data_IF_519089031395
#
_entry.id   IF_519089031395
#
_cell.length_a   1.000
_cell.length_b   1.000
_cell.length_c   1.000
_cell.angle_alpha   90.00
_cell.angle_beta   90.00
_cell.angle_gamma   90.00
#
_symmetry.space_group_name_H-M   'P 1'
#
loop_
_entity.id
_entity.type
_entity.pdbx_description
1 polymer ?
#
# COMPACT_ATOMS: atom_id res chain seq x y z
N UNK A 1 -42.80 14.82 -7.14
CA UNK A 1 -41.92 15.62 -7.65
C UNK A 1 -41.21 15.80 -8.68
N UNK A 2 -40.27 14.07 -8.77
CA UNK A 2 -39.13 14.39 -9.42
C UNK A 2 -39.15 13.19 -10.43
N UNK A 3 -40.13 13.32 -11.43
CA UNK A 3 -40.55 11.97 -12.49
C UNK A 3 -40.57 12.75 -13.71
N UNK A 4 -40.99 13.91 -13.21
CA UNK A 4 -41.13 15.09 -14.86
C UNK A 4 -40.26 15.32 -15.47
N UNK A 5 -38.85 15.83 -14.84
CA UNK A 5 -38.01 16.42 -15.64
C UNK A 5 -37.03 15.43 -16.28
N UNK A 6 -36.91 14.52 -15.93
CA UNK A 6 -36.05 13.30 -16.61
C UNK A 6 -36.43 12.70 -18.21
N UNK A 7 -37.77 12.73 -18.29
CA UNK A 7 -38.69 12.39 -19.57
C UNK A 7 -38.16 13.53 -20.65
N UNK A 8 -38.69 15.10 -20.33
CA UNK A 8 -38.10 16.15 -21.19
C UNK A 8 -36.80 15.81 -21.83
N UNK A 9 -35.54 15.40 -21.07
CA UNK A 9 -34.35 15.25 -21.56
C UNK A 9 -33.96 14.09 -22.52
N UNK A 10 -34.75 13.29 -22.45
CA UNK A 10 -35.18 12.03 -23.54
C UNK A 10 -35.06 12.53 -24.87
N UNK A 11 -36.53 13.29 -24.85
CA UNK A 11 -37.40 13.43 -25.81
C UNK A 11 -36.74 14.69 -26.96
N UNK A 12 -35.77 15.65 -26.05
CA UNK A 12 -35.10 16.47 -26.89
C UNK A 12 -33.88 15.92 -27.30
N UNK A 13 -33.16 15.40 -26.93
CA UNK A 13 -32.21 14.37 -27.66
C UNK A 13 -32.50 13.52 -28.74
N UNK A 14 -33.85 12.94 -28.38
CA UNK A 14 -33.92 11.83 -29.81
C UNK A 14 -34.04 12.94 -30.82
N UNK A 15 -35.24 14.04 -30.38
CA UNK A 15 -35.47 15.17 -31.68
C UNK A 15 -34.20 15.89 -32.31
N UNK A 16 -33.26 16.26 -31.94
CA UNK A 16 -31.83 16.48 -32.45
C UNK A 16 -31.02 15.69 -33.32
N UNK A 17 -31.46 14.31 -32.54
CA UNK A 17 -30.71 12.86 -33.64
C UNK A 17 -31.26 12.87 -34.63
N UNK A 18 -32.81 12.97 -34.88
CA UNK A 18 -33.65 12.60 -35.76
C UNK A 18 -33.31 13.85 -37.12
N UNK A 19 -32.91 15.75 -36.31
CA UNK A 19 -32.79 16.28 -37.91
C UNK A 19 -31.40 16.18 -37.60
N UNK A 20 -30.39 15.83 -37.19
CA UNK A 20 -29.17 15.55 -37.88
C UNK A 20 -29.01 14.43 -38.60
N UNK A 21 -30.46 13.32 -38.33
CA UNK A 21 -29.86 12.29 -39.80
C UNK A 21 -31.01 12.43 -41.21
N UNK A 22 -31.87 13.57 -40.70
CA UNK A 22 -32.37 14.12 -42.01
C UNK A 22 -31.60 15.16 -42.63
N UNK A 23 -31.10 15.99 -42.28
CA UNK A 23 -30.72 16.93 -42.50
C UNK A 23 -28.98 15.96 -43.33
N UNK A 24 -28.54 15.64 -42.77
CA UNK A 24 -27.54 14.36 -43.61
C UNK A 24 -27.78 13.34 -44.75
N UNK A 25 -28.93 12.92 -44.66
CA UNK A 25 -29.68 12.33 -45.63
C UNK A 25 -30.32 13.26 -46.76
N UNK A 26 -30.46 14.45 -46.50
CA UNK A 26 -30.99 15.49 -47.66
C UNK A 26 -30.23 15.76 -48.24
N UNK A 27 -28.91 16.58 -47.64
CA UNK A 27 -27.29 17.13 -48.29
C UNK A 27 -27.08 15.76 -49.11
N UNK A 28 -26.91 14.19 -48.47
CA UNK A 28 -26.40 13.26 -49.73
C UNK A 28 -27.36 13.52 -50.86
N UNK A 29 -28.48 13.05 -50.61
CA UNK A 29 -29.68 13.34 -51.89
C UNK A 29 -29.02 14.64 -52.79
N UNK A 30 -29.13 15.87 -52.19
CA UNK A 30 -28.41 17.13 -53.19
C UNK A 30 -27.62 17.09 -53.74
N UNK A 31 -26.54 16.45 -52.94
CA UNK A 31 -25.11 16.56 -53.40
C UNK A 31 -25.02 15.04 -54.77
N UNK A 32 -25.66 13.76 -54.64
CA UNK A 32 -26.14 13.13 -55.52
C UNK A 32 -26.79 13.44 -56.68
N UNK A 33 -27.85 14.45 -56.76
CA UNK A 33 -28.15 15.32 -57.72
C UNK A 33 -27.37 16.38 -58.17
N UNK A 34 -26.47 17.01 -57.68
CA UNK A 34 -25.17 17.71 -58.36
C UNK A 34 -24.45 17.40 -59.29
N UNK A 35 -24.29 15.66 -58.78
CA UNK A 35 -23.38 14.58 -59.38
C UNK A 35 -23.70 13.92 -60.50
N UNK A 36 -25.08 14.44 -60.82
CA UNK A 36 -25.37 13.87 -61.88
C UNK A 36 -25.79 14.62 -63.20
N UNK A 37 -25.85 16.14 -62.80
CA UNK A 37 -25.48 17.22 -63.56
C UNK A 37 -24.38 17.48 -63.86
N UNK A 38 -23.00 17.29 -63.34
CA UNK A 38 -21.53 17.57 -63.73
C UNK A 38 -21.22 16.50 -64.21
N UNK A 39 -21.72 15.48 -64.69
CA UNK A 39 -20.79 14.33 -65.15
C UNK A 39 -19.75 13.88 -64.67
N UNK A 40 -19.56 14.03 -62.98
CA UNK A 40 -17.94 13.36 -62.53
C UNK A 40 -18.63 12.27 -62.04
N UNK A 41 -18.00 11.09 -62.42
CA UNK A 41 -17.96 9.76 -61.64
C UNK A 41 -17.63 10.22 -60.04
N UNK A 42 -18.07 9.58 -59.25
CA UNK A 42 -17.79 9.81 -57.94
C UNK A 42 -16.51 8.77 -57.80
N UNK A 43 -15.57 9.41 -57.24
CA UNK A 43 -14.50 8.38 -56.56
C UNK A 43 -14.68 7.59 -55.90
N UNK A 44 -14.40 6.41 -56.20
CA UNK A 44 -14.64 5.25 -55.12
C UNK A 44 -13.97 5.19 -53.76
N UNK A 45 -13.20 5.82 -53.48
CA UNK A 45 -12.31 6.59 -52.44
C UNK A 45 -13.01 7.49 -51.38
N UNK A 46 -14.03 8.60 -51.86
CA UNK A 46 -14.80 8.96 -51.07
C UNK A 46 -16.10 8.40 -50.45
N UNK A 47 -16.38 7.14 -51.19
CA UNK A 47 -17.54 6.76 -50.36
C UNK A 47 -16.82 5.44 -49.41
N UNK A 48 -15.78 4.61 -49.92
CA UNK A 48 -15.29 4.06 -48.91
C UNK A 48 -14.79 4.49 -47.71
N UNK A 49 -14.32 5.54 -47.84
CA UNK A 49 -13.82 6.84 -46.40
C UNK A 49 -15.38 7.14 -45.93
N UNK A 50 -16.59 7.28 -46.46
CA UNK A 50 -17.52 7.66 -45.56
C UNK A 50 -17.93 6.49 -44.83
N UNK A 51 -18.02 5.95 -45.49
CA UNK A 51 -18.29 4.45 -45.27
C UNK A 51 -17.73 3.56 -44.08
N UNK A 52 -16.27 3.64 -43.79
CA UNK A 52 -15.75 3.18 -42.90
C UNK A 52 -15.74 4.51 -42.23
N UNK A 53 -15.92 6.06 -41.90
CA UNK A 53 -16.40 6.91 -40.91
C UNK A 53 -17.80 6.02 -40.37
N UNK A 54 -18.47 6.11 -40.95
CA UNK A 54 -19.74 6.03 -40.69
C UNK A 54 -20.04 5.03 -39.67
N UNK A 55 -19.23 3.24 -40.01
CA UNK A 55 -19.12 2.36 -39.41
C UNK A 55 -17.95 2.39 -38.45
N UNK A 56 -16.90 3.12 -37.92
CA UNK A 56 -16.36 3.08 -37.04
C UNK A 56 -17.07 3.67 -35.87
N UNK A 57 -17.88 4.87 -36.40
CA UNK A 57 -18.44 5.59 -35.21
C UNK A 57 -19.71 4.86 -35.00
N UNK A 58 -20.49 3.97 -35.47
CA UNK A 58 -21.55 3.06 -34.82
C UNK A 58 -20.83 1.92 -34.14
N UNK A 59 -19.82 1.39 -34.10
CA UNK A 59 -19.23 0.25 -33.73
C UNK A 59 -18.49 0.70 -32.72
N UNK A 60 -18.20 1.71 -32.55
CA UNK A 60 -17.51 2.69 -30.90
C UNK A 60 -18.41 2.19 -29.63
N UNK A 61 -17.72 0.86 -29.37
CA UNK A 61 -18.75 0.22 -28.30
C UNK A 61 -18.65 1.34 -26.87
N UNK A 62 -19.77 1.81 -27.14
CA UNK A 62 -19.88 3.00 -25.62
C UNK A 62 -19.96 2.00 -24.42
N UNK A 63 -20.42 0.72 -24.41
CA UNK A 63 -19.90 0.02 -23.56
C UNK A 63 -18.75 0.21 -22.32
N UNK A 64 -18.70 0.90 -21.65
CA UNK A 64 -17.53 1.19 -20.44
C UNK A 64 -17.28 -0.09 -19.59
N UNK A 65 -16.40 -0.08 -19.15
CA UNK A 65 -15.94 -0.85 -17.81
C UNK A 65 -17.10 -0.19 -17.08
N UNK A 66 -17.68 -1.34 -16.88
CA UNK A 66 -18.73 -1.20 -15.16
C UNK A 66 -18.46 -0.27 -14.38
N UNK A 67 -19.17 0.81 -13.81
CA UNK A 67 -18.89 1.72 -12.57
C UNK A 67 -18.73 1.12 -11.67
N UNK A 68 -17.73 1.37 -10.24
CA UNK A 68 -17.59 0.84 -9.15
C UNK A 68 -18.51 1.52 -8.24
N UNK A 69 -18.87 0.69 -7.27
CA UNK A 69 -19.94 1.15 -6.76
C UNK A 69 -19.98 2.49 -6.07
N UNK A 70 -20.58 3.16 -5.89
CA UNK A 70 -20.77 4.09 -4.89
C UNK A 70 -20.09 3.75 -3.18
N UNK A 71 -20.75 3.25 -3.04
CA UNK A 71 -19.88 2.44 -1.22
C UNK A 71 -18.46 2.02 -1.44
N UNK A 72 -18.30 1.59 -2.46
CA UNK A 72 -16.30 1.21 -2.19
C UNK A 72 -16.04 1.85 -2.89
N UNK A 73 -16.35 3.70 -3.80
CA UNK A 73 -15.86 4.76 -3.46
C UNK A 73 -15.75 5.29 -2.15
N UNK A 74 -16.80 5.22 -1.50
CA UNK A 74 -16.95 5.91 -0.32
C UNK A 74 -15.93 5.44 0.55
N UNK A 75 -15.93 4.07 0.53
CA UNK A 75 -14.86 3.51 1.66
C UNK A 75 -13.42 3.67 1.27
N UNK A 76 -13.32 4.00 0.48
CA UNK A 76 -11.49 3.97 -0.09
C UNK A 76 -11.32 5.06 0.15
N UNK A 77 -12.28 6.56 -0.40
CA UNK A 77 -12.28 7.64 0.30
C UNK A 77 -11.88 8.08 1.61
N UNK A 78 -12.76 7.63 2.93
CA UNK A 78 -12.82 7.46 3.95
C UNK A 78 -11.34 6.52 4.33
N UNK A 79 -11.06 5.38 4.31
CA UNK A 79 -9.70 4.89 4.66
C UNK A 79 -8.30 5.54 4.12
N UNK A 80 -8.39 6.62 3.01
CA UNK A 80 -7.46 7.33 2.42
C UNK A 80 -7.31 8.56 3.21
N UNK A 81 -8.55 8.55 3.90
CA UNK A 81 -8.66 10.44 4.57
C UNK A 81 -7.66 10.28 6.32
N UNK A 82 -8.85 8.99 6.40
CA UNK A 82 -8.48 8.58 7.88
C UNK A 82 -7.01 8.00 8.06
N UNK A 83 -6.29 7.63 6.68
CA UNK A 83 -5.08 7.33 7.26
C UNK A 83 -4.17 7.59 5.80
N UNK A 84 -3.89 9.00 5.81
CA UNK A 84 -3.05 9.51 5.17
C UNK A 84 -1.76 9.39 4.76
N UNK A 85 -0.94 8.58 5.15
CA UNK A 85 0.03 7.45 5.54
C UNK A 85 -0.17 6.33 4.11
N UNK A 86 -1.22 6.40 4.41
CA UNK A 86 -1.60 4.84 3.61
C UNK A 86 -1.33 4.92 1.75
N UNK A 87 -0.86 4.15 1.21
CA UNK A 87 -0.64 4.29 -0.36
C UNK A 87 -1.77 3.32 -0.91
N UNK A 88 -2.22 3.51 -2.57
CA UNK A 88 -3.13 2.46 -2.79
C UNK A 88 -2.62 1.07 -2.69
N UNK A 89 -1.28 0.20 -2.67
CA UNK A 89 -1.77 -0.99 -2.14
C UNK A 89 -1.59 -1.62 -0.96
N UNK A 90 -1.58 -0.71 0.39
CA UNK A 90 -2.08 -0.98 1.47
C UNK A 90 -3.42 -0.48 1.50
N UNK A 91 -4.24 0.47 0.80
CA UNK A 91 -5.97 0.61 1.06
C UNK A 91 -6.32 -0.47 0.17
N UNK A 92 -5.91 -1.27 -0.75
CA UNK A 92 -6.38 -2.79 -1.59
C UNK A 92 -6.02 -3.33 -0.89
N UNK A 93 -5.00 -3.83 0.08
CA UNK A 93 -5.24 -4.67 1.32
C UNK A 93 -5.57 -5.31 1.83
N UNK A 94 -6.64 -3.97 2.74
CA UNK A 94 -7.38 -4.03 3.47
C UNK A 94 -8.95 -4.07 3.11
N UNK A 95 -9.06 -3.57 1.39
CA UNK A 95 -10.45 -3.65 0.99
C UNK A 95 -10.17 -5.86 0.23
N UNK A 96 -9.19 -6.84 0.24
CA UNK A 96 -9.12 -7.58 0.03
C UNK A 96 -9.04 -8.39 1.01
N UNK A 97 -9.12 -7.99 2.16
CA UNK A 97 -9.31 -8.62 3.41
C UNK A 97 -11.20 -8.44 3.87
N UNK A 98 -11.22 -7.61 4.00
CA UNK A 98 -12.78 -7.38 3.58
C UNK A 98 -14.18 -7.75 2.57
N UNK A 99 -13.07 -8.57 2.07
CA UNK A 99 -13.66 -9.10 0.53
C UNK A 99 -14.41 -8.44 -0.19
N UNK A 100 -14.12 -7.16 -0.71
CA UNK A 100 -13.94 -6.48 -1.70
C UNK A 100 -12.69 -6.88 -2.89
N UNK A 101 -13.31 -7.20 -4.15
CA UNK A 101 -12.30 -7.88 -5.49
C UNK A 101 -12.52 -6.42 -6.41
N UNK A 102 -11.46 -5.62 -6.23
CA UNK A 102 -11.27 -4.50 -6.82
C UNK A 102 -9.74 -4.56 -7.32
N UNK A 103 -9.62 -3.73 -8.39
CA UNK A 103 -8.30 -3.97 -9.08
C UNK A 103 -7.36 -2.28 -8.20
N UNK A 104 -6.19 -2.51 -7.75
CA UNK A 104 -4.98 -1.81 -7.57
C UNK A 104 -4.87 -0.29 -7.68
N UNK A 105 -5.40 -0.74 -9.34
CA UNK A 105 -5.64 1.08 -10.11
C UNK A 105 -6.86 1.57 -10.10
N UNK A 106 -7.58 0.82 -9.83
CA UNK A 106 -8.49 1.55 -9.06
C UNK A 106 -9.29 2.32 -7.74
N UNK A 107 -8.36 1.15 -6.92
CA UNK A 107 -8.46 2.30 -5.52
C UNK A 107 -7.25 3.29 -6.30
N UNK A 108 -5.89 3.38 -6.32
CA UNK A 108 -5.13 4.33 -6.77
C UNK A 108 -5.77 5.89 -7.69
N UNK A 109 -7.06 5.37 -8.19
CA UNK A 109 -7.94 6.44 -9.08
C UNK A 109 -8.35 7.06 -8.34
N UNK A 110 -9.13 6.63 -7.03
CA UNK A 110 -9.87 7.39 -5.95
C UNK A 110 -9.19 7.73 -4.16
N UNK A 111 -8.31 7.89 -4.45
CA UNK A 111 -7.09 7.82 -3.18
C UNK A 111 -6.31 8.67 -4.13
N UNK A 112 -5.65 9.96 -3.00
CA UNK A 112 -4.65 10.80 -3.11
C UNK A 112 -3.31 9.51 -3.06
N UNK A 113 -1.80 10.26 -3.93
CA UNK A 113 -0.90 9.61 -4.80
C UNK A 113 0.24 10.45 -4.39
N UNK A 114 1.41 9.07 -3.20
CA UNK A 114 2.86 9.21 -3.08
C UNK A 114 3.67 8.23 -4.02
N UNK A 115 4.95 8.86 -3.43
CA UNK A 115 6.18 8.23 -4.47
C UNK A 115 6.64 7.02 -4.67
N UNK A 116 8.33 6.47 -4.94
CA UNK A 116 8.72 5.12 -5.37
C UNK A 116 9.97 4.51 -4.62
N UNK A 117 9.92 3.28 -5.23
CA UNK A 117 11.12 2.26 -4.05
C UNK A 117 12.08 1.68 -5.08
N UNK A 118 13.23 1.31 -4.38
CA UNK A 118 14.51 0.52 -4.94
C UNK A 118 14.69 -0.40 -5.31
N UNK A 119 16.37 -0.78 -5.72
CA UNK A 119 16.38 -2.39 -6.25
C UNK A 119 17.27 -3.39 -5.64
N UNK A 120 17.88 -4.38 -6.78
CA UNK A 120 17.35 -5.95 -6.51
C UNK A 120 18.50 -6.87 -5.85
N UNK A 121 19.81 -6.59 -5.93
CA UNK A 121 20.95 -7.55 -5.71
C UNK A 121 21.18 -8.37 -4.59
N UNK A 122 20.66 -8.24 -3.90
CA UNK A 122 20.39 -9.32 -2.16
C UNK A 122 19.28 -10.39 -2.19
N UNK A 123 19.01 -10.64 -3.44
CA UNK A 123 17.52 -11.52 -3.31
C UNK A 123 18.03 -12.96 -2.98
N UNK A 124 18.68 -13.96 -4.01
CA UNK A 124 19.22 -15.11 -3.50
C UNK A 124 19.26 -15.55 -2.25
N UNK A 125 20.16 -15.01 -1.72
CA UNK A 125 20.60 -15.48 -0.36
C UNK A 125 19.42 -15.45 0.74
N UNK A 126 18.78 -13.93 0.88
CA UNK A 126 17.56 -13.98 1.64
C UNK A 126 16.31 -14.95 1.44
N UNK A 127 15.97 -15.22 0.32
CA UNK A 127 14.88 -16.00 0.01
C UNK A 127 15.04 -17.43 0.22
N UNK A 128 15.91 -17.94 0.21
CA UNK A 128 17.08 -19.57 0.21
C UNK A 128 17.08 -19.33 2.16
N UNK A 129 16.89 -18.40 2.75
CA UNK A 129 17.36 -18.44 4.75
C UNK A 129 16.41 -17.47 5.50
N UNK A 130 15.21 -16.98 4.81
CA UNK A 130 14.83 -16.55 5.18
C UNK A 130 13.57 -16.56 6.47
N UNK A 131 13.34 -17.79 7.14
CA UNK A 131 12.23 -18.08 7.95
C UNK A 131 13.71 -17.86 8.93
N UNK A 132 15.02 -18.53 9.06
CA UNK A 132 15.81 -18.45 9.92
C UNK A 132 16.78 -17.23 9.96
N UNK A 133 16.40 -15.95 9.60
CA UNK A 133 17.14 -14.84 8.89
C UNK A 133 16.39 -13.86 10.69
N UNK A 134 17.18 -13.12 11.60
CA UNK A 134 16.70 -11.31 12.10
C UNK A 134 17.86 -10.60 11.85
N UNK A 135 17.16 -9.80 12.31
CA UNK A 135 17.70 -8.64 11.93
C UNK A 135 17.80 -7.50 12.97
N UNK A 136 18.28 -6.87 13.43
CA UNK A 136 18.16 -5.49 14.29
C UNK A 136 18.81 -4.53 14.19
N UNK A 137 18.75 -3.36 14.46
CA UNK A 137 19.05 -2.32 14.50
C UNK A 137 18.80 -0.90 15.38
N UNK A 138 19.64 -0.28 16.20
CA UNK A 138 19.39 0.65 16.83
C UNK A 138 18.94 2.07 16.18
N UNK A 139 17.82 2.85 16.33
CA UNK A 139 17.83 4.12 16.22
C UNK A 139 17.52 5.26 17.30
N UNK A 140 17.75 6.43 17.08
CA UNK A 140 17.56 7.14 18.63
C UNK A 140 16.53 8.14 18.43
N UNK A 141 15.28 8.94 19.49
CA UNK A 141 14.50 9.94 19.23
C UNK A 141 14.76 10.76 20.40
N UNK A 142 14.78 12.15 20.54
CA UNK A 142 14.48 13.15 21.77
C UNK A 142 13.14 12.52 22.23
N UNK A 143 13.34 13.11 23.55
CA UNK A 143 12.03 13.29 23.92
C UNK A 143 11.42 14.66 23.67
N UNK A 144 10.74 15.50 24.63
CA UNK A 144 10.19 17.06 24.65
C UNK A 144 11.20 17.26 25.69
N UNK A 145 12.29 16.68 26.40
CA UNK A 145 13.23 17.51 27.09
C UNK A 145 14.31 17.23 26.91
N UNK A 146 14.42 16.95 25.22
CA UNK A 146 15.69 16.58 24.77
C UNK A 146 16.72 15.60 25.09
N UNK A 147 16.07 14.82 26.28
CA UNK A 147 16.45 13.54 26.38
C UNK A 147 16.19 12.56 24.87
N UNK A 148 18.12 11.77 24.63
CA UNK A 148 18.05 11.22 24.02
C UNK A 148 17.39 9.43 24.19
N UNK A 149 16.56 8.95 23.90
CA UNK A 149 16.26 7.81 23.81
C UNK A 149 16.67 6.70 22.73
N UNK A 150 17.41 6.02 22.48
CA UNK A 150 17.52 4.62 21.54
C UNK A 150 17.12 3.21 21.66
N UNK A 151 16.24 2.98 20.96
CA UNK A 151 15.51 2.33 20.44
C UNK A 151 15.92 0.81 19.65
N UNK A 152 15.85 -0.44 20.16
CA UNK A 152 16.58 -1.64 19.34
C UNK A 152 15.27 -2.27 18.97
N UNK A 153 15.51 -2.42 17.63
CA UNK A 153 14.20 -3.22 17.23
C UNK A 153 14.82 -4.87 16.23
N UNK A 154 13.82 -5.62 16.34
CA UNK A 154 14.34 -7.02 16.05
C UNK A 154 12.98 -7.36 15.33
N UNK A 155 13.36 -7.82 14.24
CA UNK A 155 12.55 -8.14 13.17
C UNK A 155 13.06 -9.74 12.35
N UNK A 156 12.33 -10.29 12.33
CA UNK A 156 12.37 -11.67 11.60
C UNK A 156 12.19 -11.43 10.06
N UNK A 157 12.96 -11.83 9.16
CA UNK A 157 12.96 -11.45 7.76
C UNK A 157 11.44 -12.80 7.40
N UNK A 158 11.50 -14.26 7.59
CA UNK A 158 10.22 -14.24 7.55
C UNK A 158 9.16 -13.71 7.68
N UNK A 159 7.92 -13.11 7.04
CA UNK A 159 6.79 -12.89 7.03
C UNK A 159 7.16 -11.31 7.47
N UNK A 160 8.35 -10.69 8.02
CA UNK A 160 8.66 -9.61 8.53
C UNK A 160 8.20 -8.95 9.67
N UNK A 161 7.75 -10.39 10.45
CA UNK A 161 7.07 -9.81 11.93
C UNK A 161 8.01 -9.10 12.74
N UNK A 162 7.86 -8.19 13.02
CA UNK A 162 8.17 -7.68 14.54
C UNK A 162 8.06 -8.04 15.51
N UNK A 163 9.41 -8.60 16.11
CA UNK A 163 9.50 -9.46 16.90
C UNK A 163 9.71 -8.87 18.76
N UNK A 164 10.81 -8.14 18.80
CA UNK A 164 10.42 -7.67 20.04
C UNK A 164 10.96 -5.75 19.87
N UNK A 165 10.72 -5.14 20.52
CA UNK A 165 11.73 -3.49 20.53
C UNK A 165 12.21 -3.29 22.09
N UNK A 166 13.55 -3.01 22.24
CA UNK A 166 13.97 -2.10 23.70
C UNK A 166 13.90 -0.55 23.52
N UNK A 167 13.69 0.09 24.83
CA UNK A 167 13.78 1.13 24.89
C UNK A 167 14.91 1.75 25.83
N UNK A 168 15.85 2.47 25.74
CA UNK A 168 16.72 2.77 26.99
C UNK A 168 17.35 4.50 26.63
N UNK A 169 18.32 4.95 27.79
CA UNK A 169 18.71 6.22 27.65
C UNK A 169 19.97 5.59 27.53
N UNK A 170 20.37 4.17 28.37
CA UNK A 170 22.12 3.90 27.43
C UNK A 170 22.28 2.21 26.80
N UNK A 171 22.71 2.50 25.72
CA UNK A 171 22.59 1.16 25.13
C UNK A 171 23.61 0.37 25.17
N UNK A 172 24.10 0.01 26.43
CA UNK A 172 24.99 -1.19 26.64
C UNK A 172 24.83 -2.28 25.80
N UNK A 173 26.12 -3.10 25.71
CA UNK A 173 26.37 -4.30 24.92
C UNK A 173 25.80 -5.83 25.83
N UNK A 174 25.31 -5.52 26.85
CA UNK A 174 25.17 -6.30 28.11
C UNK A 174 23.44 -6.00 27.92
N UNK A 175 22.74 -4.79 27.34
CA UNK A 175 21.32 -4.61 27.61
C UNK A 175 21.05 -4.96 26.18
N UNK A 176 22.02 -4.76 25.33
CA UNK A 176 21.39 -5.16 23.87
C UNK A 176 21.59 -6.65 23.73
N UNK A 177 22.26 -7.63 24.87
CA UNK A 177 22.78 -9.03 24.52
C UNK A 177 21.49 -9.69 24.76
N UNK A 178 20.66 -8.66 26.96
CA UNK A 178 19.45 -9.24 27.26
C UNK A 178 18.46 -8.84 26.34
N UNK A 179 18.23 -7.92 25.26
CA UNK A 179 17.01 -7.45 24.91
C UNK A 179 16.70 -9.02 23.57
N UNK A 180 18.17 -9.22 23.15
CA UNK A 180 18.34 -10.21 21.95
C UNK A 180 17.67 -11.81 22.95
N UNK A 181 18.25 -12.10 24.06
CA UNK A 181 17.81 -13.30 25.15
C UNK A 181 16.54 -13.01 25.22
N UNK A 182 15.76 -12.14 25.62
CA UNK A 182 14.21 -12.02 25.79
C UNK A 182 13.31 -12.25 24.49
N UNK A 183 13.87 -12.03 23.40
CA UNK A 183 12.99 -11.88 21.61
C UNK A 183 13.35 -13.58 21.33
N UNK A 184 14.50 -13.96 21.69
CA UNK A 184 14.30 -15.52 21.23
C UNK A 184 14.57 -16.61 22.44
N UNK A 185 13.36 -17.12 22.74
CA UNK A 185 13.37 -18.26 23.90
C UNK A 185 14.24 -19.64 23.12
N UNK A 186 14.81 -20.03 23.76
CA UNK A 186 15.57 -20.99 22.88
C UNK A 186 15.13 -21.93 21.83
N UNK A 187 14.30 -22.51 21.72
CA UNK A 187 13.59 -23.16 20.23
C UNK A 187 13.24 -22.25 18.89
N UNK A 188 13.24 -20.63 19.45
CA UNK A 188 12.95 -19.96 18.38
C UNK A 188 14.19 -18.96 18.33
N UNK A 189 15.42 -19.48 18.24
CA UNK A 189 16.81 -18.35 17.59
C UNK A 189 16.67 -18.43 16.31
N UNK A 190 17.12 -17.28 15.87
CA UNK A 190 17.06 -17.50 14.77
C UNK A 190 18.71 -18.30 14.33
N UNK A 191 18.90 -18.36 12.81
CA UNK A 191 19.94 -19.11 12.37
C UNK A 191 20.95 -18.48 12.10
N UNK A 192 20.62 -16.63 11.65
CA UNK A 192 21.50 -15.96 11.05
C UNK A 192 21.28 -14.22 11.78
N UNK A 193 21.99 -13.56 12.30
CA UNK A 193 21.50 -12.26 12.79
C UNK A 193 22.21 -11.57 11.96
N UNK A 194 21.50 -10.74 11.61
CA UNK A 194 21.78 -9.03 10.63
C UNK A 194 21.98 -8.01 11.62
N UNK A 195 23.18 -7.43 11.35
CA UNK A 195 23.45 -5.75 12.02
C UNK A 195 24.30 -5.04 11.30
N UNK A 196 23.76 -4.15 11.84
CA UNK A 196 24.74 -3.02 11.13
C UNK A 196 26.15 -3.26 11.83
N UNK A 197 27.33 -2.06 11.85
CA UNK A 197 28.56 -2.37 12.45
C UNK A 197 28.65 -1.25 13.57
N UNK A 198 27.86 -0.94 14.48
CA UNK A 198 27.63 0.10 15.45
C UNK A 198 28.60 -0.73 16.71
N UNK A 199 28.83 0.35 17.43
CA UNK A 199 30.43 -0.19 18.42
C UNK A 199 29.28 -0.37 19.39
N UNK A 200 28.61 -0.31 20.02
CA UNK A 200 27.12 -0.87 20.63
C UNK A 200 27.37 -2.21 20.85
N UNK A 201 27.63 -3.02 19.57
CA UNK A 201 27.56 -4.27 19.39
C UNK A 201 29.06 -4.94 20.26
N UNK A 202 28.98 -4.74 21.92
CA UNK A 202 30.72 -5.46 22.06
C UNK A 202 30.35 -6.54 22.33
N UNK A 203 31.81 -7.26 23.01
CA UNK A 203 32.16 -8.70 22.58
C UNK A 203 31.77 -9.39 24.12
N UNK A 204 30.57 -8.78 24.29
CA UNK A 204 29.58 -9.62 26.04
C UNK A 204 28.53 -10.16 24.60
N UNK A 205 28.05 -9.03 23.89
CA UNK A 205 26.93 -9.10 22.72
C UNK A 205 27.30 -10.51 21.67
N UNK A 206 28.60 -10.57 21.62
CA UNK A 206 29.15 -11.34 20.30
C UNK A 206 28.88 -12.53 21.11
N UNK A 207 29.71 -12.88 22.09
CA UNK A 207 29.59 -14.06 23.49
C UNK A 207 28.11 -14.68 23.12
N UNK A 208 27.50 -13.78 23.61
CA UNK A 208 26.31 -14.34 24.06
C UNK A 208 25.02 -14.63 22.87
N UNK A 209 25.10 -14.39 21.32
CA UNK A 209 24.38 -14.54 20.49
C UNK A 209 25.48 -15.93 19.45
N UNK A 210 26.24 -16.16 20.13
CA UNK A 210 27.19 -17.49 19.92
C UNK A 210 26.83 -18.59 20.70
N UNK A 211 26.34 -17.93 22.27
CA UNK A 211 26.15 -19.00 23.02
C UNK A 211 24.38 -19.34 22.89
N UNK A 212 23.52 -18.86 22.06
CA UNK A 212 22.33 -19.04 21.61
C UNK A 212 22.22 -19.78 19.90
N UNK A 213 23.67 -20.01 19.59
CA UNK A 213 23.77 -20.53 18.41
C UNK A 213 23.30 -20.32 17.31
N UNK A 214 23.45 -18.52 17.45
CA UNK A 214 22.82 -17.61 16.16
C UNK A 214 24.38 -17.48 15.84
N UNK A 215 24.25 -17.50 14.40
CA UNK A 215 25.39 -16.68 13.54
C UNK A 215 25.57 -14.96 13.22
N UNK A 216 26.58 -14.22 13.29
CA UNK A 216 26.69 -12.67 13.56
C UNK A 216 26.91 -12.90 12.35
N UNK A 217 25.90 -11.79 11.76
CA UNK A 217 26.10 -11.74 10.25
C UNK A 217 25.92 -10.21 10.32
N UNK A 218 27.42 -9.37 10.56
CA UNK A 218 27.75 -7.68 10.56
C UNK A 218 27.27 -7.13 8.73
N UNK A 219 26.55 -6.12 8.51
CA UNK A 219 26.55 -5.62 7.09
C UNK A 219 27.93 -5.60 6.63
N UNK A 220 28.21 -5.79 5.25
CA UNK A 220 29.61 -5.33 4.60
C UNK A 220 29.80 -3.60 5.01
N UNK A 221 30.70 -3.31 4.72
CA UNK A 221 30.99 -1.85 4.97
C UNK A 221 30.63 -1.16 3.73
N UNK A 222 29.42 0.30 4.08
CA UNK A 222 28.78 1.04 3.05
C UNK A 222 27.88 0.56 2.51
N UNK A 223 27.06 -0.53 3.28
CA UNK A 223 25.61 -1.60 2.62
C UNK A 223 24.80 -1.69 3.36
N UNK A 224 24.36 -0.62 3.56
CA UNK A 224 23.25 -0.35 4.31
C UNK A 224 21.71 -1.72 3.76
N UNK A 225 21.93 -1.40 2.64
CA UNK A 225 20.79 -2.31 1.74
C UNK A 225 20.66 -3.81 2.35
N UNK A 226 22.09 -4.50 2.95
CA UNK A 226 21.77 -5.42 3.32
C UNK A 226 20.92 -5.41 4.65
N UNK A 227 20.27 -4.22 5.40
CA UNK A 227 19.61 -4.19 6.68
C UNK A 227 18.44 -3.86 6.38
N UNK A 228 18.22 -3.64 5.20
CA UNK A 228 17.22 -2.93 5.01
C UNK A 228 15.68 -3.60 5.48
N UNK A 229 15.58 -5.04 5.59
CA UNK A 229 13.98 -4.97 6.43
C UNK A 229 13.71 -4.85 7.84
N UNK A 230 14.99 -4.25 8.58
CA UNK A 230 14.47 -3.46 9.88
C UNK A 230 14.74 -1.94 9.73
N UNK A 231 15.61 -1.42 8.47
CA UNK A 231 15.66 -0.38 8.24
C UNK A 231 14.17 0.19 7.68
N UNK A 232 13.19 -0.30 7.07
CA UNK A 232 12.05 0.22 6.78
C UNK A 232 11.19 -0.42 7.49
N UNK A 233 11.56 -1.18 8.30
CA UNK A 233 10.53 -1.53 9.77
C UNK A 233 10.54 0.64 10.18
N UNK A 234 12.04 0.71 10.73
CA UNK A 234 12.22 2.07 11.66
C UNK A 234 11.62 2.96 10.51
N UNK A 235 11.75 2.97 9.44
CA UNK A 235 11.33 4.06 8.88
C UNK A 235 9.57 3.98 8.67
N UNK A 236 9.40 3.26 8.61
CA UNK A 236 7.66 3.06 8.77
C UNK A 236 7.05 3.42 10.24
N UNK A 237 8.24 2.90 11.30
CA UNK A 237 7.67 3.32 12.83
C UNK A 237 7.79 5.03 13.23
N UNK A 238 8.95 6.00 12.36
CA UNK A 238 9.01 6.86 12.54
C UNK A 238 7.55 7.95 11.60
N UNK A 239 7.53 7.36 9.92
CA UNK A 239 7.11 8.27 9.27
C UNK A 239 5.10 7.83 9.85
N UNK A 240 5.03 6.69 10.19
CA UNK A 240 3.61 6.16 10.57
C UNK A 240 3.58 6.32 12.08
N UNK A 241 4.15 6.55 12.52
CA UNK A 241 3.68 6.53 14.29
C UNK A 241 4.51 7.97 14.76
N UNK A 242 5.76 8.01 14.84
CA UNK A 242 6.72 8.68 15.82
C UNK A 242 6.77 10.14 15.22
N UNK A 243 6.26 10.51 13.92
CA UNK A 243 6.57 11.91 13.19
C UNK A 243 5.19 12.69 13.64
N UNK A 244 4.60 11.90 14.44
CA UNK A 244 3.05 12.54 14.26
C UNK A 244 2.88 12.39 16.20
N UNK A 245 3.82 12.21 17.20
CA UNK A 245 3.54 12.12 18.06
C UNK A 245 4.70 12.63 19.04
N UNK A 246 4.33 13.50 20.17
CA UNK A 246 5.19 13.91 21.18
C UNK A 246 5.56 12.90 22.19
N UNK A 247 7.10 12.36 22.33
CA UNK A 247 7.37 11.66 23.40
C UNK A 247 7.70 12.45 24.29
N UNK A 248 7.60 12.16 26.10
CA UNK A 248 7.82 12.58 26.69
C UNK A 248 8.79 11.49 27.79
N UNK A 249 8.70 10.67 27.57
CA UNK A 249 9.89 9.81 27.95
C UNK A 249 10.13 8.14 27.22
N UNK A 250 10.27 7.58 28.12
CA UNK A 250 10.79 5.89 28.08
C UNK A 250 9.57 5.32 28.28
N UNK A 251 8.67 5.47 29.54
CA UNK A 251 7.71 4.80 29.22
C UNK A 251 6.72 4.87 28.44
N UNK A 252 6.16 6.55 28.08
CA UNK A 252 5.82 6.56 26.94
C UNK A 252 6.08 6.09 25.88
N UNK A 253 7.03 5.97 25.51
CA UNK A 253 7.31 5.84 23.48
C UNK A 253 7.47 4.33 23.68
N UNK A 254 7.59 3.37 25.12
CA UNK A 254 7.38 1.97 25.57
C UNK A 254 6.03 2.03 24.82
N UNK A 255 4.96 2.45 25.48
CA UNK A 255 3.64 2.20 25.34
C UNK A 255 3.22 3.24 24.40
N UNK A 256 4.12 3.63 22.89
CA UNK A 256 3.43 3.95 22.04
C UNK A 256 3.77 2.90 21.03
N UNK A 257 4.76 2.42 20.67
CA UNK A 257 5.83 1.25 20.15
C UNK A 257 5.25 0.31 20.24
N UNK A 258 4.54 -0.38 21.70
CA UNK A 258 3.57 -1.65 21.76
C UNK A 258 2.29 -1.85 21.34
N UNK A 259 1.73 -0.30 21.23
CA UNK A 259 0.97 0.16 20.25
C UNK A 259 0.80 -0.59 18.81
N UNK A 260 1.82 0.26 18.45
CA UNK A 260 2.58 0.34 17.37
C UNK A 260 2.76 -1.37 16.75
N UNK A 261 3.69 -1.94 17.05
CA UNK A 261 4.19 -3.58 17.21
C UNK A 261 2.70 -4.34 16.62
N UNK A 262 1.82 -3.76 17.48
CA UNK A 262 0.89 -4.87 17.59
C UNK A 262 -0.27 -4.59 16.44
N UNK A 263 -0.18 -3.20 16.04
CA UNK A 263 -0.75 -2.95 14.95
C UNK A 263 -0.26 -3.28 13.78
N UNK A 264 1.39 -2.96 13.56
CA UNK A 264 2.13 -3.49 12.75
C UNK A 264 1.79 -5.29 12.23
N UNK A 265 1.87 -5.66 13.57
CA UNK A 265 1.71 -7.31 13.36
C UNK A 265 0.80 -8.01 12.53
N UNK A 266 -0.63 -7.92 13.13
CA UNK A 266 -1.99 -7.67 13.33
C UNK A 266 -2.42 -7.45 12.40
N UNK A 267 -2.79 -5.42 11.63
CA UNK A 267 -3.63 -5.17 10.78
C UNK A 267 -2.95 -4.49 9.93
N UNK A 268 -1.72 -4.13 9.82
CA UNK A 268 -0.99 -3.55 8.86
C UNK A 268 -0.72 -4.57 7.64
N UNK A 269 -1.35 -4.48 6.64
CA UNK A 269 -0.85 -4.95 5.32
C UNK A 269 -0.17 -4.21 4.74
N UNK A 270 1.15 -5.83 4.15
CA UNK A 270 2.45 -5.16 3.40
C UNK A 270 2.16 -6.54 1.92
N UNK A 271 2.86 -5.01 1.24
CA UNK A 271 2.62 -5.69 -0.43
C UNK A 271 3.94 -7.11 -0.62
N UNK A 272 4.47 -6.73 0.18
CA UNK A 272 5.48 -8.44 -0.30
C UNK A 272 4.86 -9.41 0.29
N UNK A 273 3.76 -9.46 1.66
CA UNK A 273 3.22 -10.82 1.87
C UNK A 273 1.91 -10.58 1.26
N UNK A 274 1.65 -10.54 0.00
CA UNK A 274 0.41 -10.47 -0.88
C UNK A 274 -0.89 -9.80 -0.07
N UNK A 275 -0.38 -8.68 0.19
CA UNK A 275 -1.58 -7.74 1.32
C UNK A 275 -1.70 -8.69 2.35
N UNK A 276 -1.60 -9.07 2.78
CA UNK A 276 -1.51 -9.73 4.46
C UNK A 276 -0.69 -9.09 5.21
N UNK A 277 -1.04 -9.22 6.52
CA UNK A 277 -0.34 -8.62 7.92
C UNK A 277 1.34 -10.12 8.45
N UNK A 278 2.16 -9.30 8.98
CA UNK A 278 2.99 -10.88 9.04
C UNK A 278 2.54 -11.64 10.07
N UNK A 279 1.60 -10.95 10.90
CA UNK A 279 0.56 -12.74 11.60
C UNK A 279 -0.60 -12.38 10.39
N UNK A 280 -0.84 -13.13 9.90
CA UNK A 280 -2.06 -13.91 9.25
C UNK A 280 -3.59 -13.71 9.43
N UNK A 281 -4.41 -12.65 8.50
CA UNK A 281 -5.37 -11.92 8.89
C UNK A 281 -6.52 -12.78 8.04
N UNK A 282 -7.14 -13.48 7.99
CA UNK A 282 -8.49 -14.34 7.29
C UNK A 282 -8.54 -12.81 6.84
N UNK A 283 -9.57 -13.45 5.91
CA UNK A 283 -10.92 -12.97 5.09
C UNK A 283 -12.13 -12.79 5.42
N UNK A 284 -12.61 -11.51 5.59
CA UNK A 284 -13.99 -11.22 6.38
C UNK A 284 -14.98 -10.66 5.12
N UNK A 285 -15.50 -11.52 5.18
CA UNK A 285 -16.67 -11.65 3.94
C UNK A 285 -18.43 -11.19 4.58
N UNK A 286 -18.44 -12.17 5.58
CA UNK A 286 -19.88 -11.31 5.89
C UNK A 286 -19.78 -10.28 7.22
N UNK A 287 -20.93 -9.48 7.62
CA UNK A 287 -21.25 -8.69 8.75
C UNK A 287 -20.99 -6.96 7.72
N UNK A 288 -21.24 -6.33 8.76
CA UNK A 288 -21.19 -4.73 8.96
C UNK A 288 -19.75 -4.41 8.80
N UNK A 289 -18.93 -3.33 8.05
CA UNK A 289 -17.74 -2.70 7.86
C UNK A 289 -17.48 -2.00 9.08
N UNK A 290 -16.69 -2.09 9.87
CA UNK A 290 -16.27 -0.95 10.79
C UNK A 290 -15.00 -0.65 11.26
N UNK A 291 -14.52 0.69 11.16
CA UNK A 291 -13.36 1.13 11.75
C UNK A 291 -13.54 1.29 13.20
N UNK A 292 -11.70 0.20 13.47
CA UNK A 292 -11.88 1.14 14.98
C UNK A 292 -10.28 1.89 14.59
N UNK A 293 -10.65 2.75 15.50
CA UNK A 293 -9.22 3.80 15.84
C UNK A 293 -7.80 2.74 16.68
N UNK A 294 -7.07 2.92 16.25
CA UNK A 294 -5.31 2.06 16.67
C UNK A 294 -4.59 3.87 16.92
N UNK A 295 -3.63 3.92 17.98
CA UNK A 295 -3.20 4.71 18.47
C UNK A 295 -3.92 6.24 18.66
N UNK A 296 -5.03 6.50 19.29
CA UNK A 296 -5.74 7.69 19.53
C UNK A 296 -6.06 8.10 18.17
N UNK A 297 -6.28 7.23 17.48
CA UNK A 297 -6.95 7.54 15.32
C UNK A 297 -5.87 7.67 14.35
N UNK A 298 -4.28 7.98 15.14
CA UNK A 298 -3.93 8.32 13.69
C UNK A 298 -3.80 7.01 13.12
N UNK A 299 -4.24 6.07 13.11
CA UNK A 299 -4.10 4.68 12.36
C UNK A 299 -5.87 4.34 12.98
N UNK A 300 -6.58 3.06 11.59
CA UNK A 300 -7.96 2.90 11.82
C UNK A 300 -7.53 1.52 11.39
N UNK A 301 -8.32 0.76 12.11
CA UNK A 301 -8.21 -1.02 11.86
C UNK A 301 -9.65 -1.01 11.10
N UNK A 302 -9.72 -1.86 10.08
CA UNK A 302 -11.02 -2.34 9.12
C UNK A 302 -11.26 -3.49 9.67
N UNK A 303 -12.43 -3.91 10.15
CA UNK A 303 -12.60 -5.15 10.02
C UNK A 303 -15.14 -5.51 9.90
N UNK A 304 -14.86 -6.37 10.03
CA UNK A 304 -16.60 -6.75 9.87
C UNK A 304 -17.23 -7.78 10.72
N UNK A 305 -18.18 -6.94 11.71
CA UNK A 305 -18.70 -7.11 12.33
C UNK A 305 -20.67 -7.78 11.91
#
# INVERSE_FOLDING_TARGET
MCFAAERRNVRTSTIRIVFYLFGYIAGFRLSLRWLRLSGRRPSFAGTVLAFRAYWRRRSRNRAGRPKVSAELRALIGEMSRANALWGAPRIHGELLKLGFEVAQSTVARYMCRHSRPPSQGWRTFLSNHVDGIAAIDLFVLPTIAFQILYCLVIVRHGRRLWVSFGVTTNPTAEWISRQVTEAFPWDHAPRYLIRDRDTSYGPVFLQRIRAMGIRDHPIAPRSPWQNAYVERLIGSIRRECLDHMIVFGEAHLRRILRGYAAYYNVSRTHRSLNKDAPLHRAIERLGAVVSRPVLGGLHHQYCRI
#
